data_IF_800052005957
#
_entry.id   IF_800052005957
#
_cell.length_a   1.000
_cell.length_b   1.000
_cell.length_c   1.000
_cell.angle_alpha   90.00
_cell.angle_beta   90.00
_cell.angle_gamma   90.00
#
_symmetry.space_group_name_H-M   'P 1'
#
loop_
_entity.id
_entity.type
_entity.pdbx_description
1 polymer ?
#
# COMPACT_ATOMS: atom_id res chain seq x y z
N UNK A 1 2.49 -11.75 -31.30
CA UNK A 1 2.77 -11.14 -29.77
C UNK A 1 3.55 -10.21 -29.33
N UNK A 2 2.83 -8.94 -28.51
CA UNK A 2 3.78 -8.01 -28.13
C UNK A 2 4.07 -7.15 -28.92
N UNK A 3 3.45 -7.46 -30.08
CA UNK A 3 3.97 -6.30 -31.26
C UNK A 3 3.21 -5.22 -31.60
N UNK A 4 3.28 -4.23 -31.73
CA UNK A 4 2.26 -2.80 -32.46
C UNK A 4 1.60 -3.42 -33.05
N UNK A 5 -0.34 -3.05 -33.06
CA UNK A 5 -0.77 -3.71 -34.38
C UNK A 5 -0.81 -3.52 -35.35
N UNK A 6 -0.32 -2.01 -35.32
CA UNK A 6 -0.27 -1.49 -36.56
C UNK A 6 1.06 -2.26 -37.27
N UNK A 7 2.09 -2.67 -36.97
CA UNK A 7 2.91 -3.49 -37.73
C UNK A 7 2.94 -4.20 -37.85
N UNK A 8 2.38 -5.14 -37.27
CA UNK A 8 1.32 -6.81 -37.30
C UNK A 8 0.45 -6.31 -38.41
N UNK A 9 -0.94 -5.08 -38.41
CA UNK A 9 -1.33 -5.36 -39.52
C UNK A 9 -0.56 -5.03 -40.68
N UNK A 10 0.64 -4.33 -40.69
CA UNK A 10 1.22 -4.17 -42.26
C UNK A 10 1.63 -5.35 -42.51
N UNK A 11 2.17 -6.18 -41.64
CA UNK A 11 3.31 -7.49 -41.59
C UNK A 11 1.94 -8.35 -42.52
N UNK A 12 1.00 -8.86 -41.88
CA UNK A 12 0.01 -9.66 -42.47
C UNK A 12 -0.40 -9.46 -43.72
N UNK A 13 -0.76 -8.04 -44.22
CA UNK A 13 -1.16 -7.66 -45.51
C UNK A 13 0.35 -8.23 -46.49
N UNK A 14 1.21 -7.72 -45.92
CA UNK A 14 2.23 -8.32 -47.01
C UNK A 14 2.55 -9.78 -47.24
N UNK A 15 2.46 -10.60 -46.19
CA UNK A 15 2.23 -11.85 -46.03
C UNK A 15 0.93 -12.41 -46.84
N UNK A 16 0.15 -11.76 -46.67
CA UNK A 16 -1.13 -12.38 -47.95
C UNK A 16 -1.04 -12.13 -49.39
N UNK A 17 -0.55 -11.00 -49.54
CA UNK A 17 0.30 -10.74 -50.91
C UNK A 17 1.07 -11.75 -51.73
N UNK A 18 1.72 -12.07 -50.50
CA UNK A 18 3.06 -13.23 -50.65
C UNK A 18 2.29 -14.75 -50.85
N UNK A 19 1.47 -14.76 -49.80
CA UNK A 19 0.69 -16.29 -50.54
C UNK A 19 -0.47 -16.63 -51.65
N UNK A 20 -0.84 -15.14 -52.02
CA UNK A 20 -1.90 -15.11 -53.28
C UNK A 20 -0.02 -15.41 -54.17
N UNK A 21 0.85 -14.29 -54.16
CA UNK A 21 1.48 -14.23 -55.57
C UNK A 21 2.04 -15.98 -55.64
N UNK A 22 2.62 -16.90 -54.52
CA UNK A 22 2.84 -18.18 -55.03
C UNK A 22 1.74 -18.86 -55.76
N UNK A 23 0.30 -18.88 -55.57
CA UNK A 23 -0.70 -19.30 -56.12
C UNK A 23 -0.63 -18.53 -57.63
N UNK A 24 -0.32 -17.53 -57.96
CA UNK A 24 0.04 -16.81 -59.58
C UNK A 24 0.84 -17.52 -59.87
N UNK A 25 2.39 -17.82 -59.21
CA UNK A 25 3.27 -18.24 -60.18
C UNK A 25 2.82 -19.60 -60.39
N UNK A 26 2.26 -20.52 -59.21
CA UNK A 26 2.02 -21.90 -59.94
C UNK A 26 0.71 -21.96 -61.32
N UNK A 27 -0.27 -20.96 -61.39
CA UNK A 27 -1.05 -21.24 -62.21
C UNK A 27 0.05 -20.34 -63.63
N UNK A 28 0.57 -19.72 -63.55
CA UNK A 28 1.75 -19.39 -64.55
C UNK A 28 2.72 -20.55 -65.11
N UNK A 29 2.98 -21.55 -64.21
CA UNK A 29 3.87 -22.64 -64.04
C UNK A 29 3.26 -23.73 -64.72
N UNK A 30 1.79 -23.68 -64.56
CA UNK A 30 0.93 -24.89 -64.83
C UNK A 30 0.25 -24.67 -66.67
N UNK A 31 0.65 -23.12 -66.89
CA UNK A 31 -0.21 -22.72 -68.42
C UNK A 31 1.04 -22.86 -69.30
N UNK A 32 1.95 -23.45 -69.27
CA UNK A 32 3.41 -23.08 -70.23
C UNK A 32 3.67 -21.91 -70.87
N UNK A 33 4.55 -21.13 -70.02
CA UNK A 33 4.79 -19.70 -69.74
C UNK A 33 6.17 -19.25 -70.93
N UNK A 34 5.82 -18.33 -71.75
CA UNK A 34 6.72 -18.16 -72.36
C UNK A 34 7.94 -17.24 -71.36
N UNK A 35 8.80 -16.77 -71.97
CA UNK A 35 10.25 -16.46 -71.56
C UNK A 35 9.88 -14.73 -70.88
N UNK A 36 8.90 -14.50 -71.37
CA UNK A 36 8.44 -13.21 -70.80
C UNK A 36 7.45 -13.14 -69.90
N UNK A 37 6.63 -13.81 -69.54
CA UNK A 37 6.18 -14.20 -68.58
C UNK A 37 6.74 -14.82 -67.57
N UNK A 38 7.67 -15.48 -67.69
CA UNK A 38 8.84 -16.20 -66.51
C UNK A 38 9.77 -14.65 -65.95
N UNK A 39 10.13 -14.20 -66.87
CA UNK A 39 10.75 -13.05 -66.14
C UNK A 39 9.82 -11.47 -66.18
N UNK A 40 9.07 -11.21 -66.01
CA UNK A 40 8.00 -11.16 -65.56
C UNK A 40 7.19 -11.29 -63.92
N UNK A 41 6.69 -12.20 -63.75
CA UNK A 41 6.77 -13.26 -62.80
C UNK A 41 7.72 -13.28 -61.61
N UNK A 42 9.08 -13.88 -61.99
CA UNK A 42 10.07 -13.43 -61.23
C UNK A 42 10.46 -12.29 -60.63
N UNK A 43 10.34 -11.32 -61.45
CA UNK A 43 10.55 -9.75 -61.01
C UNK A 43 9.68 -9.12 -59.87
N UNK A 44 8.24 -9.33 -60.06
CA UNK A 44 7.19 -9.48 -58.88
C UNK A 44 7.51 -10.13 -58.12
N UNK A 45 7.82 -11.15 -58.65
CA UNK A 45 8.15 -12.51 -56.67
C UNK A 45 8.81 -11.79 -56.35
N UNK A 46 10.21 -11.30 -56.30
CA UNK A 46 10.98 -10.91 -55.85
C UNK A 46 10.91 -9.57 -55.49
N UNK A 47 10.07 -8.39 -55.86
CA UNK A 47 9.36 -7.26 -55.13
C UNK A 47 8.81 -7.42 -53.74
N UNK A 48 7.61 -8.80 -53.92
CA UNK A 48 6.80 -9.15 -52.93
C UNK A 48 7.86 -9.77 -51.69
N UNK A 49 8.52 -10.46 -52.49
CA UNK A 49 9.27 -11.33 -50.90
C UNK A 49 10.05 -10.05 -50.16
N UNK A 50 10.75 -8.79 -51.22
CA UNK A 50 11.82 -7.80 -50.21
C UNK A 50 10.68 -6.98 -49.60
N UNK A 51 9.19 -7.07 -50.24
CA UNK A 51 8.16 -6.25 -49.48
C UNK A 51 8.10 -6.66 -48.23
N UNK A 52 7.69 -8.12 -48.26
CA UNK A 52 7.75 -8.65 -46.87
C UNK A 52 8.68 -8.79 -45.93
N UNK A 53 10.01 -9.27 -46.72
CA UNK A 53 10.83 -9.18 -44.98
C UNK A 53 11.34 -7.62 -44.63
N UNK A 54 10.91 -6.77 -45.61
CA UNK A 54 10.97 -5.42 -45.13
C UNK A 54 9.73 -4.93 -43.69
N UNK A 55 8.33 -5.45 -44.22
CA UNK A 55 7.28 -5.58 -42.94
C UNK A 55 7.62 -6.47 -41.66
N UNK A 56 8.31 -7.26 -41.52
CA UNK A 56 8.92 -8.13 -40.75
C UNK A 56 9.86 -7.79 -40.23
N UNK A 57 10.55 -6.92 -40.67
CA UNK A 57 11.96 -6.08 -40.28
C UNK A 57 11.42 -4.75 -39.37
N UNK A 58 10.20 -4.42 -39.51
CA UNK A 58 9.48 -3.09 -39.05
C UNK A 58 8.56 -3.94 -38.30
N UNK A 59 8.75 -4.75 -38.03
CA UNK A 59 7.07 -5.30 -36.64
C UNK A 59 8.29 -4.50 -35.06
N UNK A 60 7.31 -3.56 -34.84
CA UNK A 60 7.66 -2.52 -33.47
C UNK A 60 6.80 -3.23 -32.68
N UNK A 61 7.91 -3.58 -31.39
CA UNK A 61 7.62 -3.74 -29.85
C UNK A 61 6.39 -2.97 -29.00
N UNK A 62 5.43 -3.39 -28.90
CA UNK A 62 4.92 -2.15 -28.09
C UNK A 62 4.95 -2.11 -26.61
N UNK A 63 4.78 -1.44 -26.73
CA UNK A 63 5.33 -0.23 -25.17
C UNK A 63 4.44 0.09 -24.17
N UNK A 64 2.93 -0.02 -25.17
CA UNK A 64 2.22 0.68 -24.17
C UNK A 64 1.91 0.43 -22.73
N UNK A 65 2.52 -0.93 -22.71
CA UNK A 65 2.13 -1.95 -21.22
C UNK A 65 2.99 -1.37 -20.15
N UNK A 66 3.91 -0.77 -20.46
CA UNK A 66 5.06 -0.35 -19.71
C UNK A 66 4.74 1.02 -19.63
N UNK A 67 4.33 1.89 -20.23
CA UNK A 67 3.18 3.37 -20.50
C UNK A 67 2.53 3.22 -19.24
N UNK A 68 1.58 2.40 -19.28
CA UNK A 68 0.53 2.14 -18.47
C UNK A 68 0.89 1.41 -17.23
N UNK A 69 1.74 0.50 -17.08
CA UNK A 69 2.64 0.25 -15.67
C UNK A 69 3.55 1.37 -14.81
N UNK A 70 3.97 2.14 -15.67
CA UNK A 70 4.53 3.66 -15.04
C UNK A 70 3.76 4.68 -14.45
N UNK A 71 2.71 4.66 -15.06
CA UNK A 71 1.33 5.72 -14.17
C UNK A 71 0.94 4.95 -13.44
N UNK A 72 0.61 3.78 -13.61
CA UNK A 72 0.14 3.23 -11.77
C UNK A 72 0.92 3.19 -10.93
N UNK A 73 2.43 2.97 -11.12
CA UNK A 73 3.53 3.51 -9.84
C UNK A 73 3.72 4.60 -9.72
N UNK A 74 3.19 5.48 -10.51
CA UNK A 74 3.35 6.87 -10.27
C UNK A 74 2.21 7.44 -9.17
N UNK A 75 1.14 6.74 -9.53
CA UNK A 75 -0.03 6.96 -8.55
C UNK A 75 0.03 6.10 -7.11
N UNK A 76 0.84 5.25 -7.45
CA UNK A 76 0.57 4.66 -6.03
C UNK A 76 1.52 5.09 -4.95
N UNK A 77 2.70 5.53 -5.83
CA UNK A 77 3.68 6.58 -5.07
C UNK A 77 3.23 7.55 -4.38
N UNK A 78 2.57 8.49 -5.51
CA UNK A 78 1.61 9.69 -5.02
C UNK A 78 0.85 10.17 -4.12
N UNK A 79 0.04 8.62 -3.68
CA UNK A 79 -1.06 8.25 -2.83
C UNK A 79 -0.41 8.54 -1.92
N UNK A 80 0.62 8.61 -0.76
CA UNK A 80 1.03 8.63 -0.32
C UNK A 80 0.42 8.15 1.15
N UNK A 81 0.58 8.22 2.33
CA UNK A 81 0.00 7.76 3.44
C UNK A 81 0.55 8.47 4.79
N UNK A 82 -0.50 8.67 5.62
CA UNK A 82 -0.10 9.19 7.26
C UNK A 82 0.29 8.15 8.18
N UNK A 83 1.91 7.92 8.15
CA UNK A 83 2.33 6.91 9.37
C UNK A 83 2.17 7.42 10.63
N UNK A 84 1.69 8.41 11.23
CA UNK A 84 2.00 8.97 12.26
C UNK A 84 1.72 8.12 13.22
N UNK A 85 1.70 7.64 14.80
CA UNK A 85 1.30 6.84 15.50
C UNK A 85 1.15 5.59 14.89
N UNK A 86 2.02 4.93 13.93
CA UNK A 86 1.71 3.79 13.75
C UNK A 86 2.95 3.04 13.80
N UNK A 87 3.36 1.40 14.55
CA UNK A 87 4.45 0.91 14.86
C UNK A 87 5.69 0.79 13.63
N UNK A 88 6.36 1.28 14.45
CA UNK A 88 7.94 1.24 14.08
C UNK A 88 8.07 0.20 12.38
N UNK A 89 8.08 -0.93 13.10
CA UNK A 89 8.43 -2.56 12.11
C UNK A 89 7.37 -2.10 10.86
N UNK A 90 6.09 -1.26 11.31
CA UNK A 90 4.82 -1.77 9.98
C UNK A 90 5.45 -0.24 9.22
N UNK A 91 5.63 0.56 9.83
CA UNK A 91 6.21 1.82 8.67
C UNK A 91 7.30 1.91 8.15
N UNK A 92 8.53 0.85 8.89
CA UNK A 92 9.91 0.71 8.19
C UNK A 92 9.52 -0.77 6.96
N UNK A 93 8.46 -1.54 6.94
CA UNK A 93 8.20 -2.43 5.94
C UNK A 93 7.76 -1.34 4.56
N UNK A 94 6.24 -0.47 5.07
CA UNK A 94 6.06 0.42 4.30
C UNK A 94 7.06 1.48 3.23
N UNK A 95 7.65 1.91 4.03
CA UNK A 95 8.67 3.00 3.11
C UNK A 95 9.89 1.83 2.38
N UNK A 96 10.04 0.53 3.17
CA UNK A 96 10.69 -0.27 1.98
C UNK A 96 10.01 -0.62 0.78
N UNK A 97 8.77 -0.84 0.60
CA UNK A 97 7.89 -1.15 -0.24
C UNK A 97 7.78 -0.07 -1.54
N UNK A 98 7.86 0.84 -0.31
CA UNK A 98 8.04 2.46 -1.11
C UNK A 98 9.08 2.76 -2.26
N UNK A 99 10.11 2.69 -0.88
CA UNK A 99 11.46 2.41 -2.23
C UNK A 99 11.79 1.88 -3.21
N UNK A 100 11.34 0.41 -3.00
CA UNK A 100 11.01 -0.15 -4.18
C UNK A 100 10.43 -0.18 -5.57
N UNK A 101 9.24 0.66 -5.17
CA UNK A 101 8.07 0.97 -6.38
C UNK A 101 9.36 1.99 -7.12
N UNK A 102 9.53 3.10 -6.24
CA UNK A 102 10.32 4.44 -7.13
C UNK A 102 11.35 3.62 -7.66
N UNK A 103 12.53 2.82 -6.85
CA UNK A 103 13.24 2.28 -7.64
C UNK A 103 13.03 1.29 -8.81
N UNK A 104 11.75 0.29 -9.15
CA UNK A 104 11.08 0.03 -10.14
C UNK A 104 10.52 0.57 -11.18
N UNK A 105 10.13 2.26 -10.95
CA UNK A 105 9.80 3.23 -12.23
C UNK A 105 10.74 4.14 -12.69
N UNK A 106 12.02 3.89 -12.23
CA UNK A 106 13.16 4.39 -12.22
C UNK A 106 13.93 3.19 -13.63
N UNK A 107 13.76 1.74 -13.50
CA UNK A 107 13.96 0.82 -14.10
C UNK A 107 13.20 0.86 -15.33
N UNK A 108 12.03 1.01 -15.07
CA UNK A 108 10.70 1.21 -16.51
C UNK A 108 10.79 2.26 -17.33
N UNK A 109 10.96 3.31 -16.39
CA UNK A 109 12.19 4.89 -17.05
C UNK A 109 12.86 4.33 -18.36
N UNK A 110 13.99 3.59 -17.75
CA UNK A 110 15.23 3.55 -18.33
C UNK A 110 14.75 2.58 -19.42
N UNK A 111 13.94 1.71 -19.38
CA UNK A 111 13.89 0.67 -20.61
C UNK A 111 12.77 1.20 -21.15
N UNK A 112 11.95 2.19 -21.13
CA UNK A 112 11.12 2.93 -22.50
C UNK A 112 12.30 3.66 -22.71
N UNK A 113 13.05 4.28 -22.72
CA UNK A 113 14.15 5.10 -23.22
C UNK A 113 15.06 4.41 -24.64
N UNK A 114 15.09 2.65 -24.15
CA UNK A 114 16.32 1.83 -24.86
C UNK A 114 14.83 0.81 -26.13
N UNK A 115 15.49 0.43 -26.97
CA UNK A 115 14.06 -0.59 -27.81
C UNK A 115 14.09 -1.82 -27.11
N UNK A 116 13.38 -1.92 -25.96
CA UNK A 116 13.04 -3.63 -25.41
C UNK A 116 12.61 -4.53 -26.43
N UNK A 117 13.04 -5.53 -26.43
CA UNK A 117 12.37 -6.53 -26.53
C UNK A 117 10.90 -6.97 -25.49
N UNK A 118 10.13 -7.63 -26.40
CA UNK A 118 8.75 -8.24 -25.80
C UNK A 118 9.22 -8.53 -24.51
N UNK A 119 10.20 -9.51 -24.43
CA UNK A 119 9.96 -10.23 -23.34
C UNK A 119 10.26 -9.57 -22.17
N UNK A 120 11.44 -9.04 -22.66
CA UNK A 120 11.85 -7.13 -21.59
C UNK A 120 10.79 -6.54 -21.35
N UNK A 121 9.80 -6.21 -21.99
CA UNK A 121 8.33 -5.47 -21.78
C UNK A 121 7.62 -6.37 -20.69
N UNK A 122 7.40 -7.84 -20.92
CA UNK A 122 6.73 -8.43 -20.34
C UNK A 122 7.51 -8.70 -18.94
N UNK A 123 8.54 -9.43 -18.54
CA UNK A 123 9.31 -9.16 -16.95
C UNK A 123 8.85 -7.80 -16.80
N UNK A 124 9.36 -6.65 -17.06
CA UNK A 124 9.17 -5.44 -16.65
C UNK A 124 8.13 -4.85 -16.33
N UNK A 125 6.67 -5.18 -17.07
CA UNK A 125 5.43 -5.13 -16.54
C UNK A 125 4.93 -6.42 -15.35
N UNK A 126 5.54 -7.09 -15.17
CA UNK A 126 5.55 -8.39 -14.20
C UNK A 126 5.95 -8.00 -12.92
N UNK A 127 7.25 -7.38 -12.75
CA UNK A 127 7.77 -6.77 -12.09
C UNK A 127 7.31 -5.92 -10.87
N UNK A 128 6.78 -4.84 -12.12
CA UNK A 128 6.27 -3.50 -11.43
C UNK A 128 4.80 -3.62 -11.03
N UNK A 129 4.15 -4.87 -11.29
CA UNK A 129 2.81 -5.08 -10.42
C UNK A 129 3.00 -5.48 -9.35
N UNK A 130 4.35 -6.75 -9.48
CA UNK A 130 4.42 -7.30 -8.05
C UNK A 130 4.55 -6.21 -6.95
N UNK A 131 5.62 -5.07 -7.28
CA UNK A 131 6.24 -3.54 -6.45
C UNK A 131 4.83 -3.15 -5.99
N UNK A 132 3.93 -3.19 -6.64
CA UNK A 132 2.60 -2.26 -6.77
C UNK A 132 1.87 -3.10 -5.72
N UNK A 133 1.48 -4.21 -5.63
CA UNK A 133 1.20 -5.00 -4.92
C UNK A 133 1.37 -4.91 -3.60
N UNK A 134 2.78 -5.08 -3.45
CA UNK A 134 3.60 -5.06 -1.88
C UNK A 134 3.48 -3.84 -1.44
N UNK A 135 3.53 -3.03 -2.41
CA UNK A 135 3.15 -1.27 -1.32
C UNK A 135 1.85 -1.13 -0.91
N UNK A 136 0.74 -1.94 -1.63
CA UNK A 136 -0.60 -1.62 -1.30
C UNK A 136 -0.92 -2.36 0.39
N UNK A 137 -0.08 -3.76 -0.51
CA UNK A 137 0.10 -4.36 0.80
C UNK A 137 0.47 -3.98 2.23
N UNK A 138 1.69 -3.23 2.25
CA UNK A 138 2.10 -2.67 3.18
C UNK A 138 1.32 -1.18 3.49
N UNK A 139 0.86 -0.62 2.97
CA UNK A 139 0.26 0.54 3.29
C UNK A 139 -1.66 -0.15 4.10
N UNK A 140 -1.83 -1.32 3.76
CA UNK A 140 -3.08 -1.76 4.48
C UNK A 140 -2.49 -2.78 5.77
N UNK A 141 -1.26 -2.84 6.00
CA UNK A 141 -0.19 -3.66 6.77
C UNK A 141 0.16 -2.39 8.03
N UNK A 142 -0.53 -1.28 8.04
CA UNK A 142 0.40 -0.35 8.82
C UNK A 142 -0.34 -0.79 10.42
N UNK A 143 0.02 -0.79 11.61
CA UNK A 143 -0.14 -1.12 12.60
C UNK A 143 -0.34 0.07 13.63
N UNK A 144 -1.16 0.53 14.33
CA UNK A 144 -1.26 2.03 15.16
C UNK A 144 -0.83 1.45 16.77
N UNK A 145 0.20 2.22 16.81
CA UNK A 145 1.21 1.59 18.21
C UNK A 145 0.36 2.12 19.26
N UNK A 146 -0.09 0.90 19.96
CA UNK A 146 -0.52 0.88 21.33
C UNK A 146 0.13 1.36 22.65
N UNK A 147 1.68 0.99 22.22
CA UNK A 147 2.32 1.69 23.82
C UNK A 147 1.97 2.16 24.27
N UNK A 148 1.72 3.58 23.94
CA UNK A 148 1.14 4.73 24.99
C UNK A 148 0.15 4.11 26.05
N UNK A 149 -0.58 3.88 25.35
CA UNK A 149 -1.70 3.47 25.63
C UNK A 149 -1.69 2.30 27.10
N UNK A 150 -1.28 1.59 26.62
CA UNK A 150 -0.69 0.40 27.79
C UNK A 150 0.31 0.87 28.74
N UNK A 151 1.11 1.97 28.65
CA UNK A 151 1.49 2.57 29.40
C UNK A 151 0.31 3.40 30.42
N UNK A 152 -0.44 4.16 30.05
CA UNK A 152 -1.06 5.17 30.80
C UNK A 152 -1.87 3.54 31.39
N UNK A 153 -2.40 2.51 30.62
CA UNK A 153 -3.16 2.19 31.97
C UNK A 153 -2.39 1.36 32.63
N UNK A 154 -1.10 0.81 33.02
CA UNK A 154 -0.35 0.43 33.95
C UNK A 154 -0.49 1.80 35.23
N UNK A 155 -0.22 2.46 34.41
CA UNK A 155 -0.22 4.06 35.61
C UNK A 155 -1.73 3.82 36.18
N UNK A 156 -2.34 4.08 35.46
CA UNK A 156 -3.83 4.03 36.16
C UNK A 156 -3.94 3.02 36.75
N UNK A 157 -4.06 1.31 36.52
CA UNK A 157 -3.86 0.68 37.53
C UNK A 157 -3.20 0.96 38.70
N UNK A 158 -2.13 1.37 38.55
CA UNK A 158 -1.24 1.49 40.18
C UNK A 158 -1.87 2.23 40.96
N UNK A 159 -2.11 3.28 40.26
CA UNK A 159 -2.75 4.23 40.97
C UNK A 159 -4.30 3.97 41.32
N UNK A 160 -5.43 3.06 41.28
CA UNK A 160 -6.26 2.14 41.87
C UNK A 160 -5.54 1.57 42.84
N UNK A 161 -4.99 0.62 42.57
CA UNK A 161 -4.26 -0.27 43.73
C UNK A 161 -3.48 0.26 44.63
N UNK A 162 -2.88 1.74 44.63
CA UNK A 162 -2.17 2.38 45.54
C UNK A 162 -2.99 1.93 47.09
N UNK A 163 -2.44 1.46 47.64
CA UNK A 163 -3.25 1.59 49.38
C UNK A 163 -3.04 2.95 50.18
N UNK A 164 -4.77 3.31 50.12
CA UNK A 164 -5.45 4.45 50.63
C UNK A 164 -6.03 4.49 52.12
N UNK A 165 -5.52 5.01 53.32
CA UNK A 165 -5.60 5.23 54.48
C UNK A 165 -7.11 6.38 54.45
N UNK A 166 -8.51 5.71 54.41
CA UNK A 166 -9.71 6.24 54.72
C UNK A 166 -9.83 6.31 55.87
N UNK A 167 -9.43 5.71 56.72
CA UNK A 167 -10.14 6.00 58.42
C UNK A 167 -10.14 7.43 58.44
N UNK A 168 -11.25 7.26 59.58
CA UNK A 168 -11.27 8.91 60.10
C UNK A 168 -11.48 10.14 59.12
N UNK A 169 -11.67 9.87 58.19
CA UNK A 169 -11.52 11.20 57.06
C UNK A 169 -13.17 11.71 57.02
N UNK A 170 -13.41 12.91 56.33
CA UNK A 170 -14.24 13.57 56.78
C UNK A 170 -15.63 12.73 55.06
N UNK A 171 -16.69 12.74 55.14
CA UNK A 171 -17.51 12.03 54.85
C UNK A 171 -17.45 12.46 53.26
N UNK A 172 -17.10 14.01 52.94
CA UNK A 172 -17.08 14.67 51.62
C UNK A 172 -16.48 14.27 50.70
N UNK A 173 -14.84 14.89 51.62
CA UNK A 173 -13.79 13.85 51.15
C UNK A 173 -13.45 12.37 50.56
N UNK A 174 -14.55 11.67 51.75
CA UNK A 174 -14.37 10.42 51.43
C UNK A 174 -15.08 9.80 49.89
N UNK A 175 -16.58 10.63 49.69
CA UNK A 175 -17.34 10.81 48.61
C UNK A 175 -16.64 10.98 47.70
N UNK A 176 -15.83 12.02 47.53
CA UNK A 176 -15.05 12.55 46.27
C UNK A 176 -14.02 11.49 45.68
N UNK A 177 -13.20 11.44 46.64
CA UNK A 177 -12.01 10.10 46.39
C UNK A 177 -12.76 8.48 45.68
N UNK A 178 -14.02 8.43 46.51
CA UNK A 178 -14.97 6.86 46.31
C UNK A 178 -15.38 7.37 44.59
N UNK A 179 -15.95 8.18 44.53
CA UNK A 179 -16.52 8.70 42.46
C UNK A 179 -15.28 8.61 42.02
N UNK A 180 -14.33 9.25 42.58
CA UNK A 180 -12.89 9.35 41.14
C UNK A 180 -12.13 7.96 41.23
N UNK A 181 -12.32 7.45 42.08
CA UNK A 181 -12.01 5.90 41.70
C UNK A 181 -12.80 4.89 40.81
N UNK A 182 -14.08 4.86 41.58
CA UNK A 182 -15.26 4.22 40.44
C UNK A 182 -15.01 4.26 38.80
N UNK A 183 -15.00 6.10 38.85
CA UNK A 183 -14.78 6.63 37.42
C UNK A 183 -13.09 5.63 36.76
N UNK A 184 -11.97 5.80 37.80
CA UNK A 184 -10.98 5.04 37.23
C UNK A 184 -11.20 3.68 36.86
N UNK A 185 -11.60 2.89 37.80
CA UNK A 185 -11.97 1.79 37.50
C UNK A 185 -12.76 1.07 36.11
N UNK A 186 -13.88 2.11 35.74
CA UNK A 186 -15.05 1.94 34.51
C UNK A 186 -13.77 2.49 32.95
N UNK A 187 -12.89 3.61 33.45
CA UNK A 187 -12.35 3.90 32.46
C UNK A 187 -11.15 2.71 32.56
N UNK A 188 -10.66 1.99 33.55
CA UNK A 188 -9.36 0.79 32.99
C UNK A 188 -9.78 -0.26 32.23
N UNK A 189 -11.50 -0.50 32.45
CA UNK A 189 -12.07 -1.63 32.15
C UNK A 189 -12.40 -1.14 30.31
N UNK A 190 -12.65 0.11 29.77
CA UNK A 190 -13.06 0.69 28.66
C UNK A 190 -11.78 0.30 28.14
N UNK A 191 -10.18 0.93 28.30
CA UNK A 191 -9.00 1.02 27.81
C UNK A 191 -8.97 -0.29 27.68
N UNK A 192 -8.79 -1.76 28.89
CA UNK A 192 -8.79 -2.71 28.43
C UNK A 192 -9.46 -3.66 26.94
N UNK A 193 -10.61 -3.12 27.06
CA UNK A 193 -11.82 -2.97 25.61
C UNK A 193 -10.89 -2.67 24.57
N UNK A 194 -10.20 -1.66 24.57
CA UNK A 194 -9.83 -0.93 23.34
C UNK A 194 -8.42 -1.41 23.26
N UNK A 195 -7.88 -1.69 23.57
CA UNK A 195 -6.52 -2.60 23.95
C UNK A 195 -6.51 -3.86 23.12
N UNK A 196 -7.94 -4.89 23.53
CA UNK A 196 -7.78 -5.95 23.08
C UNK A 196 -8.69 -6.15 21.37
N UNK A 197 -8.75 -5.02 21.02
CA UNK A 197 -9.71 -4.71 19.73
C UNK A 197 -8.20 -3.87 18.38
N UNK A 198 -9.33 -3.71 17.56
CA UNK A 198 -8.32 -2.48 17.01
C UNK A 198 -8.56 -1.34 16.39
N UNK A 199 -7.52 -0.36 17.72
CA UNK A 199 -8.03 0.88 17.75
C UNK A 199 -7.29 1.43 16.31
N UNK A 200 -7.89 2.60 16.30
CA UNK A 200 -7.59 3.65 15.15
C UNK A 200 -6.35 4.30 16.26
N UNK A 201 -5.41 5.12 15.25
CA UNK A 201 -4.36 6.54 16.26
C UNK A 201 -5.70 7.19 17.17
N UNK A 202 -6.25 7.80 16.29
CA UNK A 202 -7.21 8.82 17.13
C UNK A 202 -7.55 7.62 18.09
N UNK A 203 -8.27 6.88 18.43
CA UNK A 203 -9.04 6.22 19.41
C UNK A 203 -7.19 5.96 20.41
N UNK A 204 -6.64 5.22 19.90
CA UNK A 204 -5.16 5.56 21.35
C UNK A 204 -5.10 6.84 21.87
N UNK A 205 -5.00 7.61 21.00
CA UNK A 205 -4.63 8.93 21.44
C UNK A 205 -6.03 9.39 22.38
N UNK A 206 -7.16 9.64 22.01
CA UNK A 206 -8.43 10.12 23.30
C UNK A 206 -8.10 9.11 23.64
N UNK A 207 -8.12 7.71 24.27
CA UNK A 207 -8.19 6.80 25.37
C UNK A 207 -6.45 6.86 26.32
N UNK A 208 -5.33 7.55 25.65
CA UNK A 208 -4.52 7.44 26.51
C UNK A 208 -4.72 8.76 27.35
N UNK A 209 -5.35 9.98 26.73
CA UNK A 209 -5.72 11.35 27.35
C UNK A 209 -6.50 10.75 28.56
N UNK A 210 -7.96 10.32 28.19
CA UNK A 210 -8.35 9.89 29.26
C UNK A 210 -8.09 9.07 30.46
N UNK A 211 -7.61 8.18 29.91
CA UNK A 211 -6.67 7.31 30.92
C UNK A 211 -5.68 8.27 32.41
N UNK A 212 -4.69 9.12 31.23
CA UNK A 212 -4.11 10.01 32.49
C UNK A 212 -4.95 11.21 32.87
N UNK A 213 -6.21 11.55 32.80
CA UNK A 213 -7.17 12.53 33.41
C UNK A 213 -7.73 11.93 34.30
N UNK A 214 -7.95 11.01 34.16
CA UNK A 214 -8.91 9.41 35.37
C UNK A 214 -8.07 9.37 36.58
N UNK A 215 -6.45 9.14 36.25
CA UNK A 215 -5.61 8.59 36.87
C UNK A 215 -5.22 10.44 38.02
N UNK A 216 -4.96 11.48 37.35
CA UNK A 216 -5.20 12.64 37.68
C UNK A 216 -5.91 13.41 38.62
N UNK A 217 -7.11 12.62 38.28
CA UNK A 217 -8.49 13.25 39.43
C UNK A 217 -8.45 12.20 40.74
N UNK A 218 -8.04 11.00 40.63
CA UNK A 218 -7.56 9.77 41.21
C UNK A 218 -6.71 10.16 42.58
N UNK A 219 -5.49 10.58 41.70
CA UNK A 219 -4.27 10.97 43.02
C UNK A 219 -4.91 12.26 43.45
N UNK A 220 -5.30 13.59 42.90
CA UNK A 220 -5.34 14.32 43.26
C UNK A 220 -6.96 14.89 44.68
N UNK A 221 -7.89 13.53 44.42
CA UNK A 221 -9.13 12.94 45.54
C UNK A 221 -8.34 12.37 46.41
N UNK A 222 -7.17 11.74 46.48
CA UNK A 222 -6.64 10.86 47.08
C UNK A 222 -5.65 11.94 48.17
N UNK A 223 -4.75 12.65 47.56
CA UNK A 223 -4.65 14.09 47.98
C UNK A 223 -5.00 14.64 48.87
N UNK A 224 -6.33 15.36 48.61
CA UNK A 224 -7.41 16.04 49.24
C UNK A 224 -8.33 15.07 50.42
N UNK A 225 -7.68 13.80 50.90
CA UNK A 225 -8.42 13.29 52.19
C UNK A 225 -8.14 13.89 53.04
N UNK A 226 -9.29 14.63 54.32
CA UNK A 226 -9.30 15.12 55.16
C UNK A 226 -9.49 14.41 56.33
N UNK A 227 -8.58 14.59 57.65
CA UNK A 227 -9.55 14.39 58.73
C UNK A 227 -10.41 14.82 59.44
N UNK A 228 -11.17 14.04 59.93
CA UNK A 228 -12.40 14.33 60.74
C UNK A 228 -12.16 14.70 61.72
N UNK A 229 -12.23 16.19 62.30
CA UNK A 229 -11.12 16.57 63.76
C UNK A 229 -12.73 16.70 64.67
N UNK A 230 -13.95 16.44 64.33
CA UNK A 230 -15.30 16.49 65.00
C UNK A 230 -15.23 15.94 66.28
N UNK A 231 -14.65 14.51 66.65
CA UNK A 231 -14.59 13.58 67.23
C UNK A 231 -13.65 14.79 68.51
N UNK A 232 -12.26 15.30 68.13
CA UNK A 232 -11.68 15.37 68.80
C UNK A 232 -11.61 16.67 69.53
N UNK A 233 -12.53 17.44 68.93
CA UNK A 233 -12.96 19.02 69.50
C UNK A 233 -14.01 18.83 70.37
N UNK A 234 -15.18 17.89 70.43
CA UNK A 234 -15.73 17.70 71.64
C UNK A 234 -15.32 16.87 72.80
N UNK A 235 -14.48 16.68 72.83
CA UNK A 235 -13.88 16.03 74.13
C UNK A 235 -12.82 16.87 75.10
N UNK A 236 -12.68 18.41 74.16
CA UNK A 236 -12.00 19.35 74.93
C UNK A 236 -12.44 20.79 75.57
N UNK A 237 -14.09 20.39 75.48
CA UNK A 237 -15.06 21.24 75.81
C UNK A 237 -15.87 20.60 76.72
#
# INVERSE_FOLDING_TARGET
DGMTQQSVANYNQKLQIAKNEINTINNVLANNPDVNAIKTNKAEAERISNDLTQAKNNLQVDTQPLEKIKRQLQDEIDQGTNTDGMTQDSVDNYNDSLSAAIIEKGKVNKLLKRNPTVEQVKESVANAQQVIQDLQNARTSLVPDKTQLQEAKNRLENSINQQTDTDGMTQDSLNNYNDKLAKARQNLEKISKVLGGQPTVAEIRQNTDEANAHKQALDTARSQLTLNREPYINHIN
#
